data_IF_822056774184
#
_entry.id   IF_822056774184
#
_cell.length_a   1.000
_cell.length_b   1.000
_cell.length_c   1.000
_cell.angle_alpha   90.00
_cell.angle_beta   90.00
_cell.angle_gamma   90.00
#
_symmetry.space_group_name_H-M   'P 1'
#
loop_
_entity.id
_entity.type
_entity.pdbx_description
1 polymer ?
#
# COMPACT_ATOMS: atom_id res chain seq x y z
N UNK A 1 -3.71 16.89 24.99
CA UNK A 1 -4.30 17.73 23.44
C UNK A 1 -4.00 17.85 22.35
N UNK A 2 -3.79 16.92 21.29
CA UNK A 2 -2.61 16.89 20.17
C UNK A 2 -3.44 17.35 19.19
N UNK A 3 -3.24 19.14 18.67
CA UNK A 3 -4.25 18.98 17.21
C UNK A 3 -3.85 18.23 15.88
N UNK A 4 -4.48 17.60 15.20
CA UNK A 4 -4.44 16.87 13.98
C UNK A 4 -3.15 17.62 13.54
N UNK A 5 -2.18 16.69 12.88
CA UNK A 5 -1.05 17.13 11.92
C UNK A 5 -1.72 17.40 10.65
N UNK A 6 -1.81 18.64 10.16
CA UNK A 6 -1.86 19.42 8.74
C UNK A 6 -1.09 19.50 7.70
N UNK A 7 -1.32 18.56 6.52
CA UNK A 7 -0.04 18.52 5.64
C UNK A 7 -0.76 19.54 4.32
N UNK A 8 0.16 20.31 3.92
CA UNK A 8 0.22 21.33 2.13
C UNK A 8 -0.47 19.75 1.44
N UNK A 9 0.35 19.11 1.51
CA UNK A 9 0.56 18.08 0.40
C UNK A 9 1.17 16.13 1.14
N UNK A 10 0.56 15.35 0.55
CA UNK A 10 0.71 14.33 1.33
C UNK A 10 1.12 13.05 0.05
N UNK A 11 2.21 12.44 0.18
CA UNK A 11 2.79 11.31 -0.60
C UNK A 11 2.40 9.45 0.21
N UNK A 12 1.78 8.83 -0.07
CA UNK A 12 1.77 7.71 0.28
C UNK A 12 2.37 6.65 -0.76
N UNK A 13 3.14 6.57 -0.33
CA UNK A 13 3.58 5.38 -0.96
C UNK A 13 3.45 3.80 -0.26
N UNK A 14 2.31 3.09 -0.78
CA UNK A 14 1.94 2.02 -0.28
C UNK A 14 2.23 0.64 -0.43
N UNK A 15 2.31 -0.32 0.05
CA UNK A 15 2.32 -1.69 0.27
C UNK A 15 1.10 -1.85 -1.14
N UNK A 16 2.19 -2.82 -2.21
CA UNK A 16 1.55 -3.06 -3.43
C UNK A 16 1.52 -4.26 -4.06
N UNK A 17 0.87 -4.51 -5.45
CA UNK A 17 1.20 -5.53 -5.75
C UNK A 17 2.67 -5.91 -6.31
N UNK A 18 3.42 -5.35 -6.89
CA UNK A 18 4.78 -5.50 -6.52
C UNK A 18 5.29 -6.36 -8.13
N UNK A 19 4.18 -6.27 -8.93
CA UNK A 19 4.50 -6.51 -10.21
C UNK A 19 5.17 -6.12 -11.05
N UNK A 20 5.04 -4.80 -11.20
CA UNK A 20 6.33 -4.09 -11.63
C UNK A 20 7.92 -4.11 -11.53
N UNK A 21 8.03 -5.31 -10.38
CA UNK A 21 9.67 -5.85 -9.70
C UNK A 21 9.95 -7.13 -10.12
N UNK A 22 8.64 -7.91 -10.69
CA UNK A 22 8.78 -9.05 -10.63
C UNK A 22 10.24 -9.68 -11.40
N UNK A 23 10.45 -9.42 -12.49
CA UNK A 23 11.55 -9.81 -13.38
C UNK A 23 13.29 -9.41 -12.55
N UNK A 24 13.39 -8.68 -11.25
CA UNK A 24 14.04 -8.52 -10.55
C UNK A 24 14.24 -9.22 -9.12
N UNK A 25 13.16 -9.54 -8.87
CA UNK A 25 12.56 -10.45 -7.68
C UNK A 25 12.15 -11.54 -7.90
N UNK A 26 12.23 -12.53 -8.28
CA UNK A 26 11.47 -14.07 -8.61
C UNK A 26 11.00 -14.51 -7.41
N UNK A 27 11.70 -14.35 -6.22
CA UNK A 27 10.74 -14.87 -4.68
C UNK A 27 9.20 -14.56 -4.61
N UNK A 28 9.19 -12.75 -5.51
CA UNK A 28 7.46 -12.43 -4.79
C UNK A 28 6.69 -13.06 -5.49
N UNK A 29 7.25 -13.55 -6.94
CA UNK A 29 5.93 -14.81 -7.83
C UNK A 29 5.71 -15.92 -6.95
N UNK A 30 6.17 -16.44 -6.36
CA UNK A 30 6.27 -17.68 -5.89
C UNK A 30 5.14 -17.81 -4.30
N UNK A 31 5.50 -16.95 -3.74
CA UNK A 31 4.82 -16.19 -2.39
C UNK A 31 3.58 -15.40 -2.69
N UNK A 32 3.00 -15.43 -3.76
CA UNK A 32 1.99 -14.82 -4.09
C UNK A 32 0.94 -15.33 -4.45
N UNK A 33 -0.70 -15.09 -3.65
CA UNK A 33 -1.84 -15.76 -3.77
C UNK A 33 -3.04 -14.57 -4.68
N UNK A 34 -4.22 -14.93 -5.23
CA UNK A 34 -4.86 -14.53 -5.26
C UNK A 34 -5.80 -13.46 -3.94
N UNK A 35 -5.71 -14.15 -2.88
CA UNK A 35 -6.33 -13.57 -1.42
C UNK A 35 -5.24 -12.21 -0.99
N UNK A 36 -3.66 -12.24 -1.28
CA UNK A 36 -3.19 -11.45 -1.04
C UNK A 36 -3.53 -9.76 -1.28
N UNK A 37 -3.78 -10.74 -2.69
CA UNK A 37 -4.07 -9.05 -3.69
C UNK A 37 -5.42 -8.45 -2.99
N UNK A 38 -6.68 -9.18 -2.38
CA UNK A 38 -7.74 -8.67 -1.96
C UNK A 38 -6.88 -7.81 -0.54
N UNK A 39 -6.04 -8.21 0.50
CA UNK A 39 -5.61 -7.80 1.03
C UNK A 39 -4.98 -6.59 1.05
N UNK A 40 -4.19 -6.57 0.13
CA UNK A 40 -3.21 -5.55 -0.42
C UNK A 40 -4.67 -4.20 -0.67
N UNK A 41 -5.14 -4.75 -1.71
CA UNK A 41 -6.54 -3.82 -1.57
C UNK A 41 -6.85 -3.24 -0.47
N UNK A 42 -7.25 -3.99 0.08
CA UNK A 42 -8.34 -3.29 1.44
C UNK A 42 -7.07 -2.57 2.40
N UNK A 43 -5.94 -2.83 2.24
CA UNK A 43 -5.01 -2.41 3.57
C UNK A 43 -4.50 -0.66 2.42
N UNK A 44 -4.38 -0.31 1.11
CA UNK A 44 -4.39 0.18 0.31
C UNK A 44 -5.59 1.22 0.49
N UNK A 45 -6.47 0.93 0.63
CA UNK A 45 -7.78 1.87 0.90
C UNK A 45 -7.50 2.33 2.15
N UNK A 46 -7.58 1.41 3.02
CA UNK A 46 -7.51 2.26 4.44
C UNK A 46 -6.25 3.21 4.96
N UNK A 47 -5.26 3.02 4.17
CA UNK A 47 -4.25 3.58 4.28
C UNK A 47 -4.27 5.17 3.08
N UNK A 48 -4.96 4.92 2.19
CA UNK A 48 -5.30 6.49 1.65
C UNK A 48 -6.30 7.17 2.36
N UNK A 49 -7.34 6.36 3.15
CA UNK A 49 -8.46 7.41 3.81
C UNK A 49 -7.65 8.34 5.09
N UNK A 50 -7.09 7.00 5.66
CA UNK A 50 -5.43 7.42 6.73
C UNK A 50 -5.21 8.90 6.36
N UNK A 51 -4.74 8.66 5.28
CA UNK A 51 -3.66 10.17 4.62
C UNK A 51 -4.73 11.22 3.74
N UNK A 52 -5.82 11.09 3.77
CA UNK A 52 -6.81 12.44 2.82
C UNK A 52 -7.45 13.02 4.45
N UNK A 53 -7.47 12.62 5.55
CA UNK A 53 -7.75 13.33 6.88
C UNK A 53 -6.76 13.65 7.37
#
# INVERSE_FOLDING_TARGET
DGEPLKSNKVLLDAPCSGLGVLSKRVDLWWNRNLEDMEQLKSLQDELLDAAST
#
